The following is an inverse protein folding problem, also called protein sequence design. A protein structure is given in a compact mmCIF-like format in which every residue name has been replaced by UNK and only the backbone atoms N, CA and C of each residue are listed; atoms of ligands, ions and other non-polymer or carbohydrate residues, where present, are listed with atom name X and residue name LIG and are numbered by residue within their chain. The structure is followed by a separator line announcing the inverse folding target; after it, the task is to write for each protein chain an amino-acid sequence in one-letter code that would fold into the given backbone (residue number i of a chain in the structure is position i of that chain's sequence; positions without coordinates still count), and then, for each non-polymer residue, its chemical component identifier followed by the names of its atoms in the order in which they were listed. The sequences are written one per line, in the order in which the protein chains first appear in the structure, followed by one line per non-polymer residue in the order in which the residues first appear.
data_IF_257906694383
#
_entry.id   IF_257906694383
#
_cell.length_a   1.000
_cell.length_b   1.000
_cell.length_c   1.000
_cell.angle_alpha   90.00
_cell.angle_beta   90.00
_cell.angle_gamma   90.00
#
_symmetry.space_group_name_H-M   'P 1'
#
loop_
_entity.id
_entity.type
_entity.pdbx_description
1 polymer ?
#
# COMPACT_ATOMS: atom_id res chain seq x y z
N UNK A 1 -6.41 13.53 19.22
CA UNK A 1 -6.50 13.92 17.72
C UNK A 1 -7.95 12.40 17.49
N UNK A 2 -8.83 12.98 17.20
CA UNK A 2 -9.44 11.62 16.44
C UNK A 2 -9.10 10.59 15.68
N UNK A 3 -9.26 9.62 16.17
CA UNK A 3 -9.07 8.53 15.05
C UNK A 3 -9.93 7.89 13.82
N UNK A 4 -9.56 8.59 12.59
CA UNK A 4 -9.84 8.79 11.10
C UNK A 4 -10.29 7.43 10.76
N UNK A 5 -11.37 6.95 10.85
CA UNK A 5 -11.60 5.32 10.02
C UNK A 5 -11.17 5.45 8.31
N UNK A 6 -10.53 4.31 8.29
CA UNK A 6 -9.80 4.15 7.10
C UNK A 6 -10.79 3.92 6.04
N UNK A 7 -12.06 3.71 6.41
CA UNK A 7 -12.98 3.80 5.13
C UNK A 7 -13.76 5.47 5.26
N UNK A 8 -13.89 5.65 6.39
CA UNK A 8 -14.19 6.92 5.66
C UNK A 8 -13.00 8.06 4.75
N UNK A 9 -12.10 7.53 4.91
CA UNK A 9 -10.57 8.38 3.86
C UNK A 9 -10.85 7.76 2.83
N UNK A 10 -11.20 6.70 2.51
CA UNK A 10 -11.42 5.66 1.37
C UNK A 10 -12.42 6.54 0.76
N UNK A 11 -13.56 6.79 1.35
CA UNK A 11 -14.87 7.61 0.28
C UNK A 11 -14.82 8.47 0.00
N UNK A 12 -13.47 9.50 1.03
CA UNK A 12 -13.16 10.91 0.40
C UNK A 12 -11.90 10.66 -0.30
N UNK A 13 -11.29 9.62 -0.80
CA UNK A 13 -10.14 9.44 -1.53
C UNK A 13 -10.38 9.04 -2.94
N UNK A 14 -11.23 8.05 -2.55
CA UNK A 14 -11.48 7.08 -3.97
C UNK A 14 -12.10 7.76 -5.66
N UNK A 15 -12.02 8.72 -5.57
CA UNK A 15 -12.77 9.42 -6.77
C UNK A 15 -11.71 11.02 -7.04
N UNK A 16 -11.16 11.27 -5.95
CA UNK A 16 -10.53 13.30 -5.69
C UNK A 16 -9.37 12.80 -5.99
N UNK A 17 -8.64 12.06 -5.75
CA UNK A 17 -6.84 11.97 -5.64
C UNK A 17 -6.35 12.50 -6.89
N UNK A 18 -5.22 13.35 -6.60
CA UNK A 18 -4.08 13.38 -7.91
C UNK A 18 -3.30 12.20 -8.56
N UNK A 19 -3.17 11.34 -7.75
CA UNK A 19 -2.48 10.27 -8.15
C UNK A 19 -3.55 9.33 -9.27
N UNK A 20 -4.75 9.61 -9.37
CA UNK A 20 -5.78 8.62 -9.62
C UNK A 20 -5.47 9.11 -12.02
N UNK A 21 -5.43 7.88 -12.12
CA UNK A 21 -4.89 7.93 -13.75
C UNK A 21 -5.94 6.52 -14.11
N UNK A 22 -7.47 7.27 -14.78
CA UNK A 22 -8.34 6.74 -15.66
C UNK A 22 -7.83 6.76 -17.02
N UNK A 23 -7.97 5.50 -17.36
CA UNK A 23 -7.49 4.93 -18.98
C UNK A 23 -8.99 4.01 -19.20
N UNK A 24 -9.57 4.99 -20.15
CA UNK A 24 -10.40 4.30 -20.97
C UNK A 24 -9.82 2.68 -21.82
N UNK A 25 -10.67 1.90 -21.34
CA UNK A 25 -10.08 0.53 -21.61
C UNK A 25 -10.99 0.80 -23.30
N UNK A 26 -10.43 -0.08 -24.02
CA UNK A 26 -11.47 -0.48 -25.31
C UNK A 26 -13.03 -1.40 -24.82
N UNK A 27 -14.15 -1.21 -25.52
CA UNK A 27 -14.92 -1.86 -24.63
C UNK A 27 -15.53 -1.38 -23.61
N UNK A 28 -15.94 -0.61 -23.29
CA UNK A 28 -16.79 -0.13 -21.65
C UNK A 28 -16.26 -0.36 -20.81
N UNK A 29 -15.33 -1.04 -20.60
CA UNK A 29 -14.56 -0.83 -19.13
C UNK A 29 -13.26 0.21 -18.98
N UNK A 30 -13.48 1.09 -18.19
CA UNK A 30 -12.80 1.98 -17.67
C UNK A 30 -11.82 1.53 -16.41
N UNK A 31 -10.80 1.03 -16.82
CA UNK A 31 -9.90 1.00 -15.61
C UNK A 31 -9.33 2.31 -14.77
N UNK A 32 -9.72 2.23 -13.48
CA UNK A 32 -8.77 3.79 -12.48
C UNK A 32 -7.62 2.78 -12.12
N UNK A 33 -6.46 3.18 -12.68
CA UNK A 33 -5.39 2.97 -11.70
C UNK A 33 -4.83 4.09 -10.94
N UNK A 34 -3.73 3.80 -10.42
CA UNK A 34 -3.46 4.55 -8.83
C UNK A 34 -1.96 4.83 -8.44
N UNK A 35 -1.02 6.09 -9.34
CA UNK A 35 0.19 6.14 -8.62
C UNK A 35 0.62 6.61 -7.26
N UNK A 36 -0.54 6.48 -6.47
CA UNK A 36 -0.23 6.94 -4.64
C UNK A 36 1.11 5.62 -4.37
N UNK A 37 2.02 6.54 -3.98
CA UNK A 37 3.31 5.58 -2.79
C UNK A 37 2.77 4.71 -2.02
N UNK A 38 3.26 3.39 -2.10
CA UNK A 38 2.84 2.27 -1.31
C UNK A 38 1.34 1.33 -2.03
N UNK A 39 1.44 1.88 -2.95
CA UNK A 39 0.16 0.69 -3.69
C UNK A 39 1.04 -0.05 -4.58
N UNK A 40 1.20 -2.16 -4.36
CA UNK A 40 1.86 -2.30 -5.13
C UNK A 40 1.83 -3.04 -6.39
N UNK A 41 -0.39 -2.89 -6.37
CA UNK A 41 -0.61 -3.36 -7.63
C UNK A 41 -0.83 -2.01 -8.82
N UNK A 42 -0.67 -0.45 -7.85
CA UNK A 42 -1.28 0.15 -8.80
C UNK A 42 -2.80 0.29 -9.40
N UNK A 43 -3.66 -0.25 -8.38
CA UNK A 43 -5.02 -0.41 -8.86
C UNK A 43 -5.55 0.47 -7.74
N UNK A 44 -6.48 1.15 -8.49
CA UNK A 44 -7.14 2.22 -7.26
C UNK A 44 -8.53 1.20 -6.26
N UNK A 45 -8.13 1.03 -5.67
CA UNK A 45 -9.21 0.08 -4.87
C UNK A 45 -8.77 0.43 -3.33
N UNK A 46 -9.45 0.08 -2.73
CA UNK A 46 -9.43 -0.10 -0.48
C UNK A 46 -8.48 -0.65 -0.30
N UNK A 47 -8.11 -2.02 -0.72
CA UNK A 47 -7.70 -3.19 -0.35
C UNK A 47 -6.15 -2.93 -0.90
N UNK A 48 -5.31 -1.64 -1.74
CA UNK A 48 -3.85 -1.51 -1.98
C UNK A 48 -3.76 -0.25 -2.05
N UNK A 49 -5.01 0.69 -1.51
CA UNK A 49 -4.74 2.27 -1.34
C UNK A 49 -3.49 2.03 -0.10
N UNK A 50 -3.01 3.12 -0.34
CA UNK A 50 -1.47 3.64 0.42
C UNK A 50 -1.85 4.52 1.16
N UNK A 51 -2.59 5.41 1.25
CA UNK A 51 -3.51 7.00 1.75
C UNK A 51 -4.60 5.88 2.76
N UNK A 52 -5.47 4.99 2.11
CA UNK A 52 -6.60 4.67 3.21
C UNK A 52 -6.18 3.59 3.96
N UNK A 53 -5.12 3.05 4.19
CA UNK A 53 -4.98 1.77 4.73
C UNK A 53 -3.98 2.20 5.93
N UNK A 54 -4.31 1.82 7.15
CA UNK A 54 -2.87 2.38 8.39
C UNK A 54 -2.01 1.49 8.26
N UNK A 55 -2.22 -0.09 7.49
CA UNK A 55 -0.50 -0.49 6.99
C UNK A 55 -0.91 -0.77 5.95
N UNK A 56 0.56 -0.53 4.96
CA UNK A 56 0.59 -1.08 3.57
C UNK A 56 2.22 -1.19 3.43
N UNK A 57 2.25 -2.25 2.22
CA UNK A 57 3.79 -2.32 2.23
C UNK A 57 4.15 -1.72 0.69
N UNK A 58 5.20 -1.23 0.36
CA UNK A 58 5.94 -1.04 -0.89
C UNK A 58 7.47 -1.63 -1.04
N UNK A 59 7.15 -2.07 -2.65
CA UNK A 59 8.80 -2.58 -2.70
C UNK A 59 9.58 -1.13 -3.55
N UNK A 60 10.40 -0.98 -3.66
CA UNK A 60 11.56 0.02 -4.81
C UNK A 60 12.74 -0.50 -4.89
N UNK A 61 13.13 -1.07 -6.01
CA UNK A 61 14.32 -1.50 -6.27
C UNK A 61 15.54 -0.26 -5.85
N UNK A 62 16.77 -0.85 -5.34
CA UNK A 62 17.70 -0.18 -4.66
C UNK A 62 19.07 -0.47 -6.04
N UNK A 63 19.70 0.49 -5.37
CA UNK A 63 21.40 0.17 -5.66
C UNK A 63 22.03 -1.07 -6.65
N UNK A 64 21.97 -1.29 -6.96
CA UNK A 64 22.38 -3.08 -7.39
C UNK A 64 20.94 -4.01 -7.60
N UNK A 65 21.84 -5.25 -6.81
CA UNK A 65 20.89 -6.38 -6.27
C UNK A 65 19.98 -6.11 -5.04
N UNK A 66 19.69 -4.90 -4.51
CA UNK A 66 19.39 -4.78 -3.60
C UNK A 66 18.18 -3.96 -3.49
N UNK A 67 17.07 -4.48 -2.75
CA UNK A 67 15.42 -4.43 -2.54
C UNK A 67 14.78 -3.47 -1.46
N UNK A 68 14.49 -2.33 -1.68
CA UNK A 68 13.91 -1.45 -0.62
C UNK A 68 12.57 -2.05 -0.21
N UNK A 69 12.39 -2.19 1.37
CA UNK A 69 10.74 -2.57 1.19
C UNK A 69 10.46 -2.09 2.71
N UNK A 70 9.24 -0.82 2.42
CA UNK A 70 8.89 0.22 2.86
C UNK A 70 7.46 -0.42 3.58
N UNK A 71 7.32 -0.02 4.77
CA UNK A 71 6.00 -0.54 5.33
C UNK A 71 5.72 0.72 6.04
N UNK A 72 4.07 0.77 7.00
CA UNK A 72 3.72 2.02 7.19
C UNK A 72 3.38 2.00 8.78
N UNK A 73 3.90 2.24 9.50
CA UNK A 73 3.51 2.62 11.17
C UNK A 73 2.56 2.95 11.79
N UNK A 74 1.51 1.73 11.76
CA UNK A 74 0.33 2.19 12.20
C UNK A 74 0.02 3.39 13.49
N UNK A 75 1.29 3.33 14.92
CA UNK A 75 1.16 4.69 15.69
C UNK A 75 1.60 5.90 15.28
N UNK A 76 1.79 6.25 14.16
CA UNK A 76 2.73 7.13 13.83
C UNK A 76 1.77 7.62 12.45
N UNK A 77 1.02 7.99 12.25
CA UNK A 77 -0.34 8.15 11.02
C UNK A 77 -0.30 9.49 10.98
N UNK A 78 -0.33 10.70 12.21
CA UNK A 78 -0.45 11.74 12.21
C UNK A 78 0.89 12.43 12.26
N UNK A 79 2.18 11.76 11.88
CA UNK A 79 3.69 12.29 11.49
C UNK A 79 3.85 11.60 10.28
N UNK A 80 3.51 11.97 8.98
CA UNK A 80 3.73 11.40 7.72
C UNK A 80 5.47 11.47 7.65
N UNK A 81 6.51 12.33 8.22
CA UNK A 81 7.47 12.16 8.49
C UNK A 81 8.45 11.06 8.43
N UNK A 82 7.65 10.46 9.58
CA UNK A 82 7.73 9.67 10.71
C UNK A 82 7.43 8.49 10.36
N UNK A 83 5.97 8.40 9.46
CA UNK A 83 5.27 7.25 8.21
C UNK A 83 5.87 5.57 8.14
N UNK A 84 6.77 6.05 7.30
CA UNK A 84 7.44 5.36 6.73
C UNK A 84 8.56 4.37 7.63
N UNK A 85 8.49 3.11 7.50
CA UNK A 85 9.62 2.22 7.62
C UNK A 85 10.47 1.83 6.62
N UNK A 86 11.60 1.79 6.32
CA UNK A 86 12.35 1.79 4.85
C UNK A 86 13.24 0.80 5.39
N UNK A 87 13.56 -0.48 4.93
CA UNK A 87 13.76 -2.27 4.96
C UNK A 87 14.79 -2.06 3.90
N UNK A 88 16.38 -2.14 4.01
CA UNK A 88 16.80 -2.66 2.66
C UNK A 88 17.57 -4.22 3.04
N UNK A 89 16.75 -4.40 1.56
CA UNK A 89 17.31 -5.87 1.55
C UNK A 89 18.37 -6.31 0.86
N UNK A 90 19.28 -6.74 1.46
CA UNK A 90 20.69 -7.12 0.52
C UNK A 90 21.20 -8.48 0.39
N UNK A 91 19.50 -9.48 0.74
CA UNK A 91 20.29 -10.51 0.97
C UNK A 91 19.71 -11.30 -0.32
N UNK A 92 20.32 -12.65 -0.12
CA UNK A 92 19.97 -13.73 -1.62
C UNK A 92 18.35 -13.66 -1.88
N UNK A 93 17.85 -13.64 -3.63
CA UNK A 93 16.56 -13.53 -3.71
C UNK A 93 15.56 -14.37 -3.15
N UNK A 94 16.13 -15.80 -2.60
CA UNK A 94 14.96 -16.61 -2.22
C UNK A 94 14.72 -15.61 -0.69
N UNK A 95 15.95 -15.29 -0.23
CA UNK A 95 15.24 -15.00 1.37
C UNK A 95 15.04 -13.62 1.59
N UNK A 96 15.13 -12.73 0.36
CA UNK A 96 14.25 -11.26 0.35
C UNK A 96 12.99 -12.10 -0.64
N UNK A 97 12.60 -12.59 -1.03
CA UNK A 97 11.61 -12.75 -1.53
C UNK A 97 10.77 -13.54 -0.55
N UNK A 98 10.93 -14.24 0.55
CA UNK A 98 9.92 -14.94 1.97
C UNK A 98 9.86 -13.79 2.81
N UNK A 99 10.78 -12.78 3.41
CA UNK A 99 10.86 -12.27 3.75
C UNK A 99 9.65 -11.02 3.27
N UNK A 100 9.15 -10.67 2.23
CA UNK A 100 7.99 -9.73 1.54
C UNK A 100 7.02 -10.42 1.55
N UNK A 101 6.70 -11.67 1.29
CA UNK A 101 5.58 -12.70 1.33
C UNK A 101 5.12 -12.59 2.55
N UNK A 102 6.10 -12.79 3.23
CA UNK A 102 5.48 -12.76 4.83
C UNK A 102 4.97 -11.59 5.70
N UNK A 103 5.51 -10.02 5.13
CA UNK A 103 5.24 -9.15 5.52
C UNK A 103 3.80 -9.05 4.52
N UNK A 104 4.22 -9.05 3.29
CA UNK A 104 2.25 -8.79 2.74
C UNK A 104 1.36 -9.82 3.43
N UNK A 105 1.70 -10.75 3.50
CA UNK A 105 0.68 -11.65 4.56
C UNK A 105 0.12 -11.31 5.93
N UNK A 106 1.21 -10.55 6.54
CA UNK A 106 0.76 -10.18 8.06
C UNK A 106 0.03 -8.54 7.84
N UNK A 107 -0.01 -7.97 6.40
CA UNK A 107 -0.79 -6.52 6.30
C UNK A 107 -2.30 -7.15 5.31
N UNK A 108 -2.43 -8.62 4.62
CA UNK A 108 -3.17 -9.22 4.11
C UNK A 108 -4.20 -9.91 5.22
N UNK A 109 -3.65 -10.24 5.84
CA UNK A 109 -4.51 -11.40 7.00
C UNK A 109 -5.20 -10.26 7.97
N UNK A 110 -5.04 -9.68 8.70
CA UNK A 110 -5.48 -8.48 9.46
C UNK A 110 -6.90 -7.92 8.68
N UNK A 111 -7.07 -8.02 7.52
CA UNK A 111 -8.04 -6.99 6.87
C UNK A 111 -9.30 -8.60 6.36
N UNK A 112 -8.67 -9.70 6.62
CA UNK A 112 -9.74 -10.75 6.57
C UNK A 112 -10.25 -11.25 7.77
N UNK A 113 -9.85 -10.97 8.46
CA UNK A 113 -10.10 -11.01 10.08
C UNK A 113 -11.11 -10.28 10.52
N UNK A 114 -10.94 -9.19 10.03
CA UNK A 114 -12.25 -8.08 10.05
C UNK A 114 -13.10 -7.90 9.22
N UNK A 115 -13.36 -8.68 8.12
CA UNK A 115 -14.73 -8.99 6.93
C UNK A 115 -15.57 -10.17 7.25
N UNK A 116 -14.72 -10.76 8.68
CA UNK A 116 -16.11 -12.12 9.24
C UNK A 116 -16.32 -12.13 10.31
N UNK A 117 -16.59 -10.90 10.64
CA UNK A 117 -17.42 -10.32 11.69
C UNK A 117 -18.31 -9.52 11.89
#
# INVERSE_FOLDING_TARGET
MAAVSDDLIWLLVKNSNRFLVKRNGNNNNSVTFSSEPNNLYNLNTFKYSGLANKKSVAIAPAEGLSVVLTTTKTKKRNQPAKLRHNSLLKKDFRKMAKTVVNQVLFTLQLKRSFLTS
#
